data_IF_602518665828
#
_entry.id   IF_602518665828
#
_cell.length_a   1.000
_cell.length_b   1.000
_cell.length_c   1.000
_cell.angle_alpha   90.00
_cell.angle_beta   90.00
_cell.angle_gamma   90.00
#
_symmetry.space_group_name_H-M   'P 1'
#
loop_
_entity.id
_entity.type
_entity.pdbx_description
1 polymer ?
#
# COMPACT_ATOMS: atom_id res chain seq x y z
N UNK A 1 16.44 17.72 17.52
CA UNK A 1 15.39 17.87 17.32
C UNK A 1 14.41 17.20 18.19
N UNK A 2 12.93 17.44 18.62
CA UNK A 2 12.51 16.45 19.71
C UNK A 2 11.22 15.83 18.52
N UNK A 3 10.98 15.10 18.92
CA UNK A 3 9.92 14.33 18.10
C UNK A 3 8.14 15.04 17.97
N UNK A 4 8.05 15.74 18.84
CA UNK A 4 6.53 16.26 19.30
C UNK A 4 7.02 17.57 18.28
N UNK A 5 8.44 18.23 17.85
CA UNK A 5 8.47 19.27 17.73
C UNK A 5 8.30 18.62 15.96
N UNK A 6 9.07 17.99 15.59
CA UNK A 6 8.97 17.38 14.50
C UNK A 6 7.45 17.12 13.52
N UNK A 7 6.31 16.45 15.15
CA UNK A 7 5.05 15.97 14.26
C UNK A 7 4.40 17.46 14.41
N UNK A 8 4.91 18.17 15.16
CA UNK A 8 4.35 19.72 14.95
C UNK A 8 4.78 20.74 14.08
N UNK A 9 5.63 20.54 13.63
CA UNK A 9 5.91 21.28 12.62
C UNK A 9 5.56 20.45 10.72
N UNK A 10 5.27 19.17 11.30
CA UNK A 10 4.72 18.73 9.77
C UNK A 10 3.40 18.65 9.91
N UNK A 11 2.08 18.91 10.91
CA UNK A 11 0.82 19.02 10.44
C UNK A 11 0.71 21.02 10.06
N UNK A 12 1.67 21.27 10.58
CA UNK A 12 2.22 23.32 10.11
C UNK A 12 2.01 23.04 8.65
N UNK A 13 3.27 22.62 8.46
CA UNK A 13 3.46 22.02 6.86
C UNK A 13 2.23 21.95 6.02
N UNK A 14 1.94 20.81 6.42
CA UNK A 14 0.74 20.31 5.42
C UNK A 14 -0.36 20.96 5.46
N UNK A 15 -0.77 21.57 6.51
CA UNK A 15 -2.22 22.67 6.75
C UNK A 15 -1.52 23.82 5.73
N UNK A 16 -0.38 24.41 5.64
CA UNK A 16 -0.05 25.55 4.84
C UNK A 16 -0.24 25.33 3.60
N UNK A 17 0.08 23.88 3.00
CA UNK A 17 0.01 23.68 1.74
C UNK A 17 -1.42 22.04 1.16
N UNK A 18 -2.41 22.79 1.95
CA UNK A 18 -3.39 21.60 2.16
C UNK A 18 -4.02 21.19 0.93
N UNK A 19 -3.36 22.06 -0.13
CA UNK A 19 -3.82 21.67 -1.71
C UNK A 19 -3.52 21.02 -2.25
N UNK A 20 -2.08 20.09 -1.23
CA UNK A 20 -1.50 18.93 -1.88
C UNK A 20 -2.21 17.76 -1.26
N UNK A 21 -3.47 17.85 -0.62
CA UNK A 21 -4.44 16.37 -0.10
C UNK A 21 -5.56 16.74 -1.41
N UNK A 22 -5.92 17.94 -1.48
CA UNK A 22 -6.93 18.04 -3.35
C UNK A 22 -6.21 17.45 -4.08
N UNK A 23 -5.08 17.09 -4.44
CA UNK A 23 -4.45 16.96 -5.80
C UNK A 23 -4.58 15.23 -5.61
N UNK A 24 -4.09 15.24 -4.36
CA UNK A 24 -4.01 13.69 -4.04
C UNK A 24 -5.16 13.38 -4.28
N UNK A 25 -6.41 13.67 -3.73
CA UNK A 25 -8.24 13.43 -4.45
C UNK A 25 -8.48 13.55 -5.57
N UNK A 26 -7.85 14.07 -6.52
CA UNK A 26 -8.16 14.15 -7.78
C UNK A 26 -7.25 13.40 -8.44
N UNK A 27 -6.05 12.73 -7.99
CA UNK A 27 -5.21 11.34 -8.52
C UNK A 27 -5.98 10.14 -8.00
N UNK A 28 -6.84 10.01 -7.11
CA UNK A 28 -8.11 8.99 -6.83
C UNK A 28 -9.07 8.93 -7.66
N UNK A 29 -9.44 10.24 -8.24
CA UNK A 29 -10.65 10.03 -9.01
C UNK A 29 -10.06 9.58 -10.47
N UNK A 30 -8.65 10.03 -10.97
CA UNK A 30 -7.98 9.33 -12.08
C UNK A 30 -7.89 8.01 -12.15
N UNK A 31 -7.56 7.43 -10.86
CA UNK A 31 -7.09 6.22 -11.24
C UNK A 31 -8.59 5.39 -10.93
N UNK A 32 -9.56 5.76 -10.02
CA UNK A 32 -11.03 4.94 -10.24
C UNK A 32 -11.97 5.07 -11.35
N UNK A 33 -11.86 6.41 -12.23
CA UNK A 33 -12.35 6.48 -13.76
C UNK A 33 -11.57 5.40 -14.65
N UNK A 34 -9.62 5.80 -14.34
CA UNK A 34 -9.36 4.99 -15.13
C UNK A 34 -8.95 3.23 -14.69
N UNK A 35 -9.68 2.82 -13.91
CA UNK A 35 -9.92 1.29 -13.44
C UNK A 35 -11.15 0.76 -14.17
N UNK A 36 -12.23 1.68 -14.09
CA UNK A 36 -13.45 1.38 -14.98
C UNK A 36 -13.22 1.44 -16.53
N UNK A 37 -12.71 2.32 -17.04
CA UNK A 37 -11.86 2.80 -18.30
C UNK A 37 -11.11 1.67 -19.08
N UNK A 38 -10.00 0.69 -18.28
CA UNK A 38 -9.38 0.11 -18.67
C UNK A 38 -9.72 -1.56 -18.37
N UNK A 39 -10.13 -1.86 -17.14
CA UNK A 39 -10.65 -2.85 -16.83
C UNK A 39 -12.03 -3.15 -16.47
N UNK A 40 -12.82 -2.56 -16.22
CA UNK A 40 -14.46 -2.54 -16.47
C UNK A 40 -15.34 -3.02 -17.28
N UNK A 41 -14.42 -1.44 -18.51
CA UNK A 41 -15.34 -1.59 -19.77
C UNK A 41 -14.92 -2.89 -20.63
N UNK A 42 -13.17 -3.30 -20.57
CA UNK A 42 -13.37 -4.86 -21.35
C UNK A 42 -13.81 -5.98 -20.64
N UNK A 43 -14.15 -5.93 -18.89
CA UNK A 43 -14.70 -6.68 -18.24
C UNK A 43 -15.85 -6.75 -19.05
N UNK A 44 -16.92 -5.51 -19.25
CA UNK A 44 -18.32 -6.11 -19.15
C UNK A 44 -18.40 -6.31 -20.90
N UNK A 45 -17.39 -5.64 -21.51
CA UNK A 45 -17.77 -6.29 -22.73
C UNK A 45 -17.51 -7.78 -23.00
N UNK A 46 -16.66 -8.53 -21.82
CA UNK A 46 -16.72 -9.71 -22.11
C UNK A 46 -17.59 -10.92 -21.49
N UNK A 47 -18.17 -10.03 -20.67
CA UNK A 47 -19.47 -10.56 -19.95
C UNK A 47 -20.75 -10.77 -21.03
N UNK A 48 -20.57 -9.31 -22.40
CA UNK A 48 -21.96 -9.67 -23.58
C UNK A 48 -21.51 -10.34 -24.32
N UNK A 49 -20.07 -10.17 -24.47
CA UNK A 49 -19.42 -11.20 -25.82
C UNK A 49 -19.82 -12.34 -25.31
N UNK A 50 -19.27 -13.27 -24.43
CA UNK A 50 -19.22 -14.57 -23.87
C UNK A 50 -20.25 -15.07 -23.53
N UNK A 51 -22.18 -14.28 -23.43
CA UNK A 51 -23.04 -14.59 -23.25
C UNK A 51 -23.19 -15.04 -21.44
N UNK A 52 -22.27 -14.21 -20.60
CA UNK A 52 -22.33 -15.65 -19.11
C UNK A 52 -22.97 -14.31 -18.82
N UNK A 53 -24.39 -14.98 -18.55
CA UNK A 53 -25.21 -14.48 -17.52
C UNK A 53 -25.03 -14.37 -16.23
N UNK A 54 -24.87 -13.48 -15.82
CA UNK A 54 -24.59 -13.86 -14.15
C UNK A 54 -25.43 -14.21 -13.20
N UNK A 55 -26.91 -14.60 -13.80
CA UNK A 55 -27.75 -15.29 -13.32
C UNK A 55 -27.30 -17.28 -13.28
N UNK A 56 -26.36 -17.49 -14.35
CA UNK A 56 -25.87 -18.85 -14.27
C UNK A 56 -24.40 -18.92 -13.39
N UNK A 57 -23.72 -18.21 -12.89
CA UNK A 57 -22.90 -18.33 -11.90
C UNK A 57 -24.10 -18.41 -10.63
N UNK A 58 -24.86 -18.03 -10.28
CA UNK A 58 -25.54 -18.44 -9.06
C UNK A 58 -25.38 -19.87 -9.07
N UNK A 59 -25.41 -20.36 -9.85
CA UNK A 59 -25.33 -22.15 -9.89
C UNK A 59 -23.96 -22.61 -10.00
N UNK A 60 -23.31 -21.99 -8.83
CA UNK A 60 -22.18 -22.85 -8.82
C UNK A 60 -21.63 -24.68 -8.75
N UNK A 61 -22.92 -24.94 -8.01
CA UNK A 61 -22.77 -26.62 -8.86
C UNK A 61 -22.93 -27.09 -9.70
N UNK A 62 -23.45 -26.52 -10.74
CA UNK A 62 -22.98 -26.71 -12.12
C UNK A 62 -21.74 -26.44 -12.68
N UNK A 63 -21.03 -25.61 -12.46
CA UNK A 63 -19.70 -24.89 -12.84
C UNK A 63 -18.70 -26.10 -12.71
N UNK A 64 -18.66 -26.60 -11.46
CA UNK A 64 -17.82 -27.27 -10.85
C UNK A 64 -17.95 -28.99 -11.59
N UNK A 65 -19.31 -29.19 -11.86
CA UNK A 65 -19.42 -30.32 -12.80
C UNK A 65 -19.03 -30.44 -14.36
N UNK A 66 -19.14 -29.13 -14.58
CA UNK A 66 -18.19 -28.64 -15.79
C UNK A 66 -16.64 -28.65 -15.88
N UNK A 67 -16.47 -28.87 -14.91
CA UNK A 67 -14.51 -28.88 -14.77
C UNK A 67 -13.89 -30.29 -14.92
N UNK A 68 -14.58 -31.06 -15.41
CA UNK A 68 -13.88 -32.18 -15.92
C UNK A 68 -12.73 -31.97 -17.32
N UNK A 69 -13.35 -31.59 -17.98
CA UNK A 69 -12.58 -31.12 -19.22
C UNK A 69 -12.18 -29.09 -18.92
N UNK A 70 -11.37 -28.90 -17.69
CA UNK A 70 -10.32 -27.76 -17.89
C UNK A 70 -9.67 -27.13 -18.54
N UNK A 71 -9.26 -28.05 -19.68
CA UNK A 71 -8.73 -27.58 -20.84
C UNK A 71 -9.63 -27.02 -21.70
N UNK A 72 -10.89 -27.08 -22.21
CA UNK A 72 -11.98 -26.44 -23.05
C UNK A 72 -11.88 -25.43 -22.54
N UNK A 73 -12.41 -25.12 -21.16
CA UNK A 73 -12.78 -24.18 -20.96
C UNK A 73 -11.70 -22.88 -20.67
N UNK A 74 -10.29 -23.49 -20.31
CA UNK A 74 -9.15 -22.33 -20.81
C UNK A 74 -9.06 -22.33 -22.08
N UNK A 75 -8.96 -23.11 -23.15
CA UNK A 75 -8.49 -22.89 -24.46
C UNK A 75 -9.38 -21.80 -25.48
N UNK A 76 -11.26 -22.16 -24.90
CA UNK A 76 -12.36 -21.16 -25.19
C UNK A 76 -12.42 -19.77 -24.32
N UNK A 77 -11.63 -19.30 -23.24
CA UNK A 77 -11.64 -18.67 -23.10
C UNK A 77 -10.16 -18.00 -22.79
N UNK A 78 -8.83 -18.61 -23.04
CA UNK A 78 -7.64 -17.95 -23.28
C UNK A 78 -7.83 -15.86 -23.65
N UNK A 79 -8.12 -16.36 -25.23
CA UNK A 79 -8.15 -14.96 -25.38
C UNK A 79 -8.78 -13.40 -24.82
N UNK A 80 -9.87 -13.75 -23.91
CA UNK A 80 -10.30 -13.06 -23.16
C UNK A 80 -9.56 -12.78 -22.05
N UNK A 81 -8.75 -13.98 -21.66
CA UNK A 81 -8.22 -13.80 -20.00
C UNK A 81 -6.62 -13.39 -20.31
N UNK A 82 -6.32 -13.23 -21.61
CA UNK A 82 -5.13 -12.56 -22.21
C UNK A 82 -5.72 -11.17 -22.29
N UNK A 83 -6.83 -10.57 -23.07
CA UNK A 83 -7.27 -9.14 -23.01
C UNK A 83 -7.50 -8.24 -21.93
N UNK A 84 -8.02 -8.79 -20.36
CA UNK A 84 -7.96 -9.07 -19.70
C UNK A 84 -7.32 -8.58 -18.63
N UNK A 85 -6.07 -9.65 -18.49
CA UNK A 85 -4.88 -9.33 -17.72
C UNK A 85 -3.95 -8.22 -18.47
N UNK A 86 -3.85 -8.16 -19.72
CA UNK A 86 -3.03 -7.14 -20.28
C UNK A 86 -3.94 -5.87 -20.16
N UNK A 87 -5.11 -5.64 -20.25
CA UNK A 87 -5.87 -4.47 -19.74
C UNK A 87 -5.70 -4.03 -18.50
N UNK A 88 -5.89 -4.69 -17.48
CA UNK A 88 -5.33 -4.59 -16.02
C UNK A 88 -3.54 -4.45 -15.82
N UNK A 89 -2.90 -5.01 -16.83
CA UNK A 89 -1.47 -4.61 -16.58
C UNK A 89 -1.28 -3.11 -16.88
N UNK A 90 -2.05 -3.02 -18.07
CA UNK A 90 -1.97 -1.37 -18.79
C UNK A 90 -2.36 -0.64 -17.29
N UNK A 91 -3.59 -0.62 -17.02
CA UNK A 91 -4.06 0.17 -16.04
C UNK A 91 -3.24 0.45 -15.07
N UNK A 92 -2.53 -0.83 -14.12
CA UNK A 92 -1.53 -0.42 -13.01
C UNK A 92 -0.16 0.01 -13.32
N UNK A 93 0.60 -0.25 -14.84
CA UNK A 93 1.24 0.83 -15.44
C UNK A 93 1.08 2.46 -15.33
N UNK A 94 -0.56 2.71 -15.84
CA UNK A 94 -0.82 4.05 -15.96
C UNK A 94 -0.86 4.22 -14.40
N UNK A 95 -1.83 3.78 -13.58
CA UNK A 95 -1.92 3.96 -11.94
C UNK A 95 -0.70 4.55 -11.53
N UNK A 96 0.57 3.42 -11.36
CA UNK A 96 1.45 3.48 -11.11
C UNK A 96 2.12 5.15 -11.20
N UNK A 97 2.59 5.21 -12.34
CA UNK A 97 2.77 6.25 -13.09
C UNK A 97 2.08 7.49 -12.90
N UNK A 98 1.08 7.62 -12.78
CA UNK A 98 0.26 8.99 -11.45
C UNK A 98 0.42 9.17 -10.43
N UNK A 99 0.50 8.08 -10.08
CA UNK A 99 0.73 7.80 -8.55
C UNK A 99 2.18 8.44 -8.14
N UNK A 100 3.31 7.57 -8.99
CA UNK A 100 4.58 8.30 -8.73
C UNK A 100 5.28 10.09 -8.81
N UNK A 101 4.05 10.63 -10.03
CA UNK A 101 4.12 11.68 -10.61
C UNK A 101 3.57 12.46 -9.42
N UNK A 102 2.49 12.34 -8.92
CA UNK A 102 2.07 13.01 -7.91
C UNK A 102 2.66 12.51 -6.53
N UNK A 103 2.58 11.34 -6.34
CA UNK A 103 3.33 11.32 -5.18
C UNK A 103 4.99 12.47 -4.97
N UNK A 104 5.45 12.20 -6.33
CA UNK A 104 6.89 13.23 -6.35
C UNK A 104 6.52 14.38 -6.44
N UNK A 105 5.69 15.09 -7.21
CA UNK A 105 5.08 16.60 -6.71
C UNK A 105 5.27 16.88 -5.63
N UNK A 106 4.31 15.82 -4.24
CA UNK A 106 3.85 16.22 -3.50
C UNK A 106 4.96 16.33 -2.32
N UNK A 107 6.14 15.70 -2.17
CA UNK A 107 7.32 15.04 -1.68
C UNK A 107 8.21 16.02 -2.36
N UNK A 108 8.50 16.47 -3.34
CA UNK A 108 9.12 17.52 -3.99
C UNK A 108 8.36 19.13 -2.94
N UNK A 109 7.45 19.42 -2.87
CA UNK A 109 6.66 20.62 -2.79
C UNK A 109 7.18 20.73 -0.87
N UNK A 110 6.81 19.45 -0.24
CA UNK A 110 7.03 19.14 0.89
C UNK A 110 8.42 19.68 1.48
N UNK A 111 9.60 18.79 0.75
CA UNK A 111 11.16 19.07 0.76
C UNK A 111 11.64 20.27 0.59
N UNK A 112 10.71 21.03 -0.32
CA UNK A 112 10.92 22.62 -0.50
C UNK A 112 11.11 23.60 0.69
N UNK A 113 9.56 23.14 1.39
CA UNK A 113 8.85 24.12 2.48
C UNK A 113 9.87 23.50 3.42
N UNK A 114 10.15 22.06 3.53
CA UNK A 114 10.99 21.91 4.91
C UNK A 114 12.37 22.95 4.72
N UNK A 115 12.82 22.95 3.15
CA UNK A 115 14.47 23.65 3.63
C UNK A 115 14.08 24.99 3.58
N UNK A 116 12.98 25.97 3.50
CA UNK A 116 12.83 27.15 3.44
C UNK A 116 11.21 26.97 3.48
N UNK A 117 11.01 27.66 4.96
CA UNK A 117 9.39 27.53 5.61
C UNK A 117 8.06 28.30 4.84
N UNK A 118 8.98 29.59 3.74
CA UNK A 118 8.13 30.87 3.61
C UNK A 118 7.29 29.94 2.14
N UNK A 119 7.88 29.25 1.78
CA UNK A 119 7.58 28.81 0.45
C UNK A 119 5.97 27.70 1.00
N UNK A 120 5.21 28.38 -0.30
CA UNK A 120 3.41 27.96 -0.43
C UNK A 120 3.51 27.16 -1.08
N UNK A 121 2.80 26.54 -1.63
CA UNK A 121 2.10 25.77 -3.08
C UNK A 121 1.56 26.31 -3.69
N UNK A 122 2.55 25.92 -5.02
CA UNK A 122 2.43 26.84 -6.45
C UNK A 122 2.44 25.45 -7.64
N UNK A 123 0.90 25.47 -8.67
CA UNK A 123 1.31 24.24 -9.26
C UNK A 123 2.41 24.31 -10.23
N UNK A 124 3.06 25.54 -10.60
CA UNK A 124 3.85 24.85 -11.41
C UNK A 124 5.11 24.54 -10.73
N UNK A 125 5.35 24.72 -9.73
CA UNK A 125 6.67 24.39 -9.15
C UNK A 125 6.45 23.05 -8.69
N UNK A 126 4.98 22.21 -7.98
CA UNK A 126 4.04 21.12 -7.91
C UNK A 126 4.71 20.48 -9.70
N UNK A 127 4.38 20.73 -10.56
CA UNK A 127 4.43 20.20 -12.23
C UNK A 127 5.83 19.81 -12.24
N UNK A 128 6.94 20.72 -12.10
CA UNK A 128 8.50 20.48 -12.54
C UNK A 128 8.80 19.58 -11.20
N UNK A 129 8.49 19.62 -9.71
CA UNK A 129 9.28 19.07 -8.79
C UNK A 129 8.63 17.17 -9.56
N UNK A 130 7.45 17.49 -9.31
CA UNK A 130 6.59 15.87 -9.78
C UNK A 130 7.74 15.24 -11.42
N UNK A 131 7.76 16.40 -12.56
CA UNK A 131 8.60 15.81 -13.64
C UNK A 131 10.23 15.42 -13.28
N UNK A 132 10.94 16.59 -12.22
CA UNK A 132 12.58 16.44 -11.89
C UNK A 132 12.21 14.96 -11.17
N UNK A 133 11.33 14.55 -10.08
CA UNK A 133 11.68 13.51 -9.50
C UNK A 133 10.89 12.16 -9.95
N UNK A 134 10.54 12.20 -10.62
CA UNK A 134 9.38 10.97 -11.51
C UNK A 134 10.40 9.67 -11.73
N UNK A 135 11.83 10.00 -12.28
CA UNK A 135 12.36 9.27 -12.87
C UNK A 135 13.09 8.69 -12.04
N UNK A 136 14.17 9.38 -10.46
CA UNK A 136 14.44 8.72 -9.58
C UNK A 136 13.79 8.03 -8.48
N UNK A 137 12.23 8.71 -8.25
CA UNK A 137 11.26 8.02 -7.63
C UNK A 137 11.45 6.93 -8.49
N UNK A 138 10.87 6.84 -10.05
CA UNK A 138 10.60 5.45 -10.00
C UNK A 138 11.73 4.29 -9.95
N UNK A 139 12.57 4.77 -10.54
CA UNK A 139 13.97 3.87 -10.52
C UNK A 139 14.01 3.13 -9.29
N UNK A 140 14.08 4.28 -7.57
CA UNK A 140 13.85 4.13 -6.46
C UNK A 140 12.95 3.19 -5.81
N UNK A 141 11.51 3.35 -6.55
CA UNK A 141 10.07 2.39 -6.11
C UNK A 141 10.40 0.98 -7.20
N UNK A 142 11.21 0.86 -8.01
CA UNK A 142 10.99 -0.44 -8.56
C UNK A 142 12.69 -1.25 -7.84
N UNK A 143 13.23 -0.52 -7.77
CA UNK A 143 14.42 -1.57 -6.82
C UNK A 143 14.35 -1.97 -5.11
N UNK A 144 13.00 -1.22 -4.41
CA UNK A 144 12.37 -1.70 -3.54
C UNK A 144 11.77 -2.96 -3.76
N UNK A 145 10.69 -2.23 -4.89
CA UNK A 145 9.31 -3.28 -4.86
C UNK A 145 10.37 -4.44 -5.51
N UNK A 146 10.84 -4.48 -5.83
CA UNK A 146 11.73 -6.09 -6.20
C UNK A 146 12.31 -6.38 -5.16
N UNK A 147 12.96 -5.74 -4.34
CA UNK A 147 13.46 -6.20 -2.76
C UNK A 147 12.03 -6.89 -1.91
N UNK A 148 11.47 -6.08 -2.02
CA UNK A 148 9.72 -6.09 -1.52
C UNK A 148 9.38 -7.57 -1.79
N UNK A 149 8.97 -7.57 -3.30
CA UNK A 149 8.75 -8.56 -3.98
C UNK A 149 9.54 -10.40 -3.66
N UNK A 150 11.09 -10.31 -3.33
CA UNK A 150 11.95 -11.30 -3.12
C UNK A 150 11.49 -11.58 -1.94
N UNK A 151 11.59 -10.47 -0.74
CA UNK A 151 11.18 -10.62 0.70
C UNK A 151 9.77 -11.47 0.64
N UNK A 152 8.91 -10.98 -0.21
CA UNK A 152 7.41 -11.42 0.11
C UNK A 152 7.56 -13.02 -0.55
N UNK A 153 7.88 -13.23 -1.53
CA UNK A 153 8.54 -14.56 -2.01
C UNK A 153 9.01 -15.68 -0.75
N UNK A 154 10.59 -15.22 -0.25
CA UNK A 154 10.88 -15.89 0.43
C UNK A 154 9.45 -16.02 2.10
N UNK A 155 9.62 -15.24 2.17
CA UNK A 155 8.44 -15.57 3.33
C UNK A 155 6.79 -16.14 3.26
N UNK A 156 6.82 -16.59 2.00
CA UNK A 156 5.75 -17.16 1.87
C UNK A 156 6.10 -18.49 1.51
N UNK A 157 7.34 -18.74 0.82
CA UNK A 157 7.84 -20.42 1.08
C UNK A 157 8.25 -20.24 2.16
N UNK A 158 8.69 -19.43 3.27
CA UNK A 158 8.62 -20.26 4.32
C UNK A 158 7.51 -20.17 5.21
N UNK A 159 6.55 -19.32 5.27
CA UNK A 159 5.27 -19.79 5.58
C UNK A 159 4.63 -20.72 4.99
N UNK A 160 4.79 -21.07 3.72
CA UNK A 160 4.50 -22.54 2.81
C UNK A 160 4.96 -23.46 4.19
N UNK A 161 5.83 -23.89 4.16
CA UNK A 161 6.96 -24.75 5.26
C UNK A 161 6.15 -24.72 6.37
N UNK A 162 6.04 -23.69 7.01
CA UNK A 162 5.75 -23.70 8.59
C UNK A 162 4.21 -24.64 8.27
N UNK A 163 3.50 -23.55 7.60
CA UNK A 163 2.24 -24.00 7.51
C UNK A 163 1.79 -25.58 7.10
N UNK A 164 2.64 -25.84 6.46
CA UNK A 164 3.35 -27.37 5.56
C UNK A 164 3.52 -28.32 6.91
N UNK A 165 4.33 -27.70 8.17
CA UNK A 165 4.42 -28.30 9.22
C UNK A 165 3.63 -28.13 10.43
N UNK A 166 3.11 -26.83 10.40
CA UNK A 166 1.81 -26.87 11.35
C UNK A 166 0.03 -28.01 10.65
N UNK A 167 0.27 -27.97 9.24
CA UNK A 167 -1.23 -28.89 8.94
C UNK A 167 -0.25 -30.18 8.86
N UNK A 168 1.31 -30.40 9.10
CA UNK A 168 2.00 -31.58 9.17
C UNK A 168 2.25 -31.98 10.87
N UNK A 169 1.68 -30.73 11.68
CA UNK A 169 1.42 -31.36 12.95
C UNK A 169 0.06 -31.94 13.23
N UNK A 170 -0.36 -31.62 12.47
CA UNK A 170 -1.69 -32.35 12.34
C UNK A 170 -2.22 -33.91 12.00
N UNK A 171 -0.39 -34.26 11.31
CA UNK A 171 -0.49 -35.56 11.25
C UNK A 171 0.67 -36.31 12.16
N UNK A 172 1.72 -35.85 12.85
CA UNK A 172 2.19 -35.92 14.07
C UNK A 172 1.53 -36.05 14.79
N UNK A 173 0.30 -35.11 15.33
CA UNK A 173 -0.97 -35.16 16.45
C UNK A 173 -1.45 -36.33 16.06
N UNK A 174 -1.90 -37.11 15.02
CA UNK A 174 -2.55 -37.91 14.77
C UNK A 174 -1.30 -39.25 15.14
N UNK A 175 0.01 -38.82 15.42
CA UNK A 175 0.75 -40.23 15.35
C UNK A 175 0.95 -40.21 16.77
N UNK A 176 1.19 -38.88 17.72
CA UNK A 176 1.74 -38.09 18.84
C UNK A 176 0.11 -37.72 19.78
N UNK A 177 -1.19 -39.04 19.25
CA UNK A 177 -1.87 -39.65 20.39
C UNK A 177 -1.40 -39.79 21.69
N UNK A 178 -0.17 -39.73 21.99
CA UNK A 178 0.67 -40.40 23.34
C UNK A 178 1.26 -39.23 23.96
N UNK A 179 1.37 -38.45 23.28
CA UNK A 179 1.76 -36.94 24.27
C UNK A 179 1.07 -35.73 24.34
N UNK A 180 0.94 -34.85 25.51
CA UNK A 180 0.03 -34.04 25.22
C UNK A 180 -0.30 -32.94 24.10
N UNK A 181 -2.04 -32.96 23.74
CA UNK A 181 -1.91 -31.97 23.33
C UNK A 181 -2.00 -30.45 23.50
N UNK A 182 -1.52 -30.03 24.82
CA UNK A 182 -1.02 -28.35 25.10
C UNK A 182 0.30 -28.50 24.23
N UNK A 183 0.99 -29.13 24.37
CA UNK A 183 2.55 -28.72 23.73
C UNK A 183 2.39 -27.93 22.43
N UNK A 184 1.41 -29.27 21.63
CA UNK A 184 1.92 -28.37 20.22
C UNK A 184 0.55 -27.25 19.70
N UNK A 185 -0.44 -27.48 20.64
CA UNK A 185 -1.06 -25.75 20.46
C UNK A 185 -0.06 -24.75 20.57
N UNK A 186 0.70 -25.12 21.87
CA UNK A 186 1.59 -23.61 22.37
C UNK A 186 2.57 -23.76 21.28
N UNK A 187 3.37 -24.83 20.80
CA UNK A 187 4.30 -24.28 20.05
C UNK A 187 3.46 -23.98 18.61
N UNK A 188 2.76 -24.38 18.35
CA UNK A 188 1.98 -23.79 16.87
C UNK A 188 1.88 -21.98 16.92
N UNK A 189 1.21 -21.64 18.67
CA UNK A 189 0.39 -20.26 18.46
C UNK A 189 1.96 -19.59 18.78
N UNK A 190 2.89 -19.96 19.15
CA UNK A 190 4.37 -19.16 19.38
C UNK A 190 4.77 -18.83 18.05
N UNK A 191 5.15 -19.94 17.38
CA UNK A 191 5.53 -20.48 16.18
C UNK A 191 4.78 -19.12 14.70
N UNK A 192 3.88 -19.17 14.97
CA UNK A 192 2.39 -18.22 14.07
C UNK A 192 3.03 -16.74 14.69
N UNK A 193 2.87 -15.91 15.94
CA UNK A 193 3.43 -14.98 16.55
C UNK A 193 4.84 -14.48 16.04
N UNK A 194 5.60 -15.28 15.88
CA UNK A 194 7.11 -15.07 15.57
C UNK A 194 6.89 -14.98 13.91
N UNK A 195 6.39 -15.57 13.23
CA UNK A 195 5.97 -15.57 12.27
C UNK A 195 5.55 -13.47 11.76
N UNK A 196 4.53 -13.26 12.09
CA UNK A 196 3.35 -12.57 12.54
C UNK A 196 4.64 -10.94 12.61
N UNK A 197 5.28 -11.26 13.83
CA UNK A 197 6.29 -9.86 14.23
C UNK A 197 7.45 -10.19 13.28
N UNK A 198 7.84 -10.93 12.69
CA UNK A 198 9.40 -10.90 11.71
C UNK A 198 8.26 -10.03 10.57
N UNK A 199 6.93 -10.67 10.10
CA UNK A 199 6.01 -9.86 9.11
C UNK A 199 6.15 -8.65 9.21
N UNK A 200 5.52 -7.95 10.31
CA UNK A 200 5.68 -6.97 10.65
C UNK A 200 6.62 -5.89 10.56
N UNK A 201 8.05 -6.52 11.17
CA UNK A 201 8.78 -5.50 11.71
C UNK A 201 9.93 -5.61 10.40
N UNK A 202 10.13 -6.28 8.93
CA UNK A 202 9.93 -6.30 7.52
C UNK A 202 9.11 -5.35 7.04
N UNK A 203 7.46 -5.22 6.90
CA UNK A 203 7.01 -4.08 6.77
C UNK A 203 7.35 -2.76 7.06
N UNK A 204 7.14 -2.65 8.47
CA UNK A 204 7.53 -0.98 8.77
C UNK A 204 9.22 -0.88 7.96
N UNK A 205 9.98 -1.72 8.18
CA UNK A 205 10.97 -1.32 8.01
C UNK A 205 11.20 -1.20 6.52
N UNK A 206 10.54 -1.64 5.76
CA UNK A 206 10.36 -1.77 4.34
C UNK A 206 9.74 -0.08 3.70
N UNK A 207 8.84 0.27 4.56
CA UNK A 207 7.89 1.42 4.15
C UNK A 207 9.00 2.53 4.63
N UNK A 208 9.30 2.31 6.11
CA UNK A 208 10.65 3.39 6.85
C UNK A 208 11.45 3.51 5.81
N UNK A 209 12.36 2.73 5.21
CA UNK A 209 13.47 3.11 4.15
C UNK A 209 12.84 3.66 2.92
N UNK A 210 11.56 3.68 2.77
CA UNK A 210 10.76 4.12 1.50
C UNK A 210 10.89 5.92 1.61
N UNK A 211 10.01 5.99 2.71
CA UNK A 211 10.05 7.00 3.12
C UNK A 211 11.07 7.82 3.54
N UNK A 212 12.02 7.56 3.88
CA UNK A 212 13.52 8.27 4.34
C UNK A 212 14.46 8.26 2.85
N UNK A 213 14.34 6.85 2.14
CA UNK A 213 14.83 7.47 1.47
C UNK A 213 14.41 8.19 -0.08
N UNK A 214 13.15 8.29 -0.08
CA UNK A 214 12.32 9.37 -0.82
C UNK A 214 13.23 10.89 -0.25
N UNK A 215 12.81 11.14 1.30
CA UNK A 215 13.71 12.13 2.02
C UNK A 215 15.09 12.32 1.55
N UNK A 216 15.79 11.24 1.26
CA UNK A 216 17.39 11.39 0.84
C UNK A 216 17.28 11.72 -0.70
N UNK A 217 16.35 11.54 -1.47
CA UNK A 217 16.21 11.61 -2.90
C UNK A 217 15.97 13.10 -3.28
N UNK A 218 14.74 13.71 -2.54
CA UNK A 218 14.33 14.90 -2.60
C UNK A 218 15.16 16.08 -2.36
N UNK A 219 15.61 15.64 -1.18
CA UNK A 219 16.55 16.78 -0.22
C UNK A 219 17.83 16.57 -0.70
N UNK A 220 18.47 15.69 -1.12
CA UNK A 220 20.05 16.03 -1.02
C UNK A 220 20.16 15.32 -2.70
N UNK A 221 19.14 15.00 -4.02
CA UNK A 221 19.35 14.49 -5.38
C UNK A 221 20.61 13.59 -5.95
N UNK A 222 20.33 12.86 -4.54
CA UNK A 222 21.24 11.45 -4.64
C UNK A 222 20.01 10.46 -5.82
N UNK A 223 21.12 9.60 -6.63
CA UNK A 223 20.35 8.50 -7.14
C UNK A 223 19.58 7.23 -6.47
N UNK A 224 19.21 6.51 -6.86
CA UNK A 224 18.16 5.57 -6.38
C UNK A 224 19.20 4.91 -6.10
N UNK A 225 20.30 3.86 -6.11
CA UNK A 225 20.84 3.17 -5.39
C UNK A 225 21.67 3.77 -4.19
N UNK A 226 22.17 4.98 -4.00
CA UNK A 226 22.87 5.51 -3.18
C UNK A 226 21.79 5.89 -2.39
N UNK A 227 20.69 6.72 -2.81
CA UNK A 227 19.59 6.91 -1.75
C UNK A 227 19.33 5.64 -0.58
N UNK A 228 19.52 4.28 -1.31
CA UNK A 228 18.77 2.93 -0.77
C UNK A 228 20.31 3.18 0.37
N UNK A 229 21.55 3.02 -0.25
CA UNK A 229 22.92 2.76 1.00
C UNK A 229 23.05 3.46 1.57
N UNK A 230 22.09 4.96 1.52
CA UNK A 230 22.34 6.35 2.15
C UNK A 230 21.59 6.38 3.70
N UNK A 231 20.18 5.98 3.22
CA UNK A 231 19.27 5.48 3.85
C UNK A 231 19.20 4.21 5.06
N UNK A 232 19.68 3.00 4.58
CA UNK A 232 20.04 1.99 5.10
C UNK A 232 21.30 2.61 6.56
N UNK A 233 22.04 3.54 5.81
CA UNK A 233 23.28 3.49 6.87
C UNK A 233 22.97 4.67 7.98
N UNK A 234 21.61 5.33 7.23
CA UNK A 234 21.23 6.35 8.44
C UNK A 234 20.13 5.75 9.48
N UNK A 235 19.28 4.93 8.60
CA UNK A 235 18.33 4.02 9.66
C UNK A 235 19.23 3.13 10.82
N UNK A 236 20.34 2.64 10.26
CA UNK A 236 21.29 2.46 11.45
C UNK A 236 21.58 2.91 12.36
N UNK A 237 22.70 3.86 11.69
CA UNK A 237 23.12 5.32 12.67
C UNK A 237 22.17 5.73 13.70
N UNK A 238 21.27 5.77 13.42
CA UNK A 238 20.07 6.77 13.94
C UNK A 238 18.05 5.88 14.29
N UNK A 239 18.67 4.54 15.24
CA UNK A 239 17.40 4.44 15.49
C UNK A 239 16.44 4.85 16.12
N UNK A 240 16.18 6.22 16.24
CA UNK A 240 15.55 6.96 16.94
C UNK A 240 14.65 7.78 15.93
N UNK A 241 14.98 7.37 14.84
CA UNK A 241 14.46 7.81 12.97
C UNK A 241 13.46 6.85 13.07
N UNK A 242 13.91 5.77 13.42
CA UNK A 242 12.91 4.43 13.25
C UNK A 242 11.48 4.26 14.05
N UNK A 243 11.99 4.82 15.26
CA UNK A 243 10.97 4.66 16.51
C UNK A 243 9.97 6.37 16.08
N UNK A 244 10.24 7.62 15.88
CA UNK A 244 9.61 8.48 15.30
C UNK A 244 8.68 8.23 14.09
N UNK A 245 9.62 6.82 12.93
CA UNK A 245 7.97 6.64 12.11
C UNK A 245 7.37 5.83 12.76
N UNK A 246 7.73 4.45 13.53
CA UNK A 246 7.14 3.93 14.30
C UNK A 246 5.59 4.42 15.18
N UNK A 247 5.83 5.74 15.55
CA UNK A 247 4.88 6.52 16.52
C UNK A 247 4.00 7.04 15.45
N UNK A 248 5.04 7.93 14.45
CA UNK A 248 3.75 8.40 13.55
C UNK A 248 2.37 7.64 12.72
N UNK A 249 3.07 6.22 12.03
CA UNK A 249 2.62 5.31 11.14
C UNK A 249 1.82 4.77 12.26
N UNK A 250 1.76 4.43 13.55
CA UNK A 250 0.88 4.43 14.78
C UNK A 250 -0.70 4.96 14.88
N UNK A 251 0.28 6.24 15.06
CA UNK A 251 -0.66 7.39 14.63
C UNK A 251 -1.90 7.11 13.68
N UNK A 252 -1.21 6.87 12.90
CA UNK A 252 -1.90 7.16 11.39
C UNK A 252 -3.48 5.67 11.25
N UNK A 253 -2.53 4.42 11.61
CA UNK A 253 -2.98 3.26 11.84
C UNK A 253 -4.45 3.41 13.00
N UNK A 254 -4.08 4.22 13.51
CA UNK A 254 -5.07 4.11 15.09
C UNK A 254 -6.39 5.36 14.73
N UNK A 255 -5.96 6.36 14.17
CA UNK A 255 -6.81 6.96 13.23
C UNK A 255 -7.54 6.54 12.00
N UNK A 256 -6.94 6.09 11.41
CA UNK A 256 -7.60 5.35 10.41
C UNK A 256 -8.70 4.13 11.05
N UNK A 257 -8.28 3.21 12.09
CA UNK A 257 -9.08 2.03 12.73
C UNK A 257 -10.05 3.13 13.17
N UNK A 258 -10.02 4.69 14.05
CA UNK A 258 -11.17 5.04 14.23
C UNK A 258 -11.90 5.72 13.09
N UNK A 259 -11.76 5.93 12.15
CA UNK A 259 -12.48 6.02 11.21
C UNK A 259 -13.46 4.86 10.58
N UNK A 260 -12.59 3.93 10.35
CA UNK A 260 -13.04 2.87 10.07
C UNK A 260 -14.65 2.09 11.25
N UNK A 261 -14.23 2.46 12.48
CA UNK A 261 -15.42 2.37 13.93
C UNK A 261 -16.29 3.22 13.52
N UNK A 262 -16.15 4.47 13.18
CA UNK A 262 -16.90 5.88 12.97
C UNK A 262 -18.03 5.75 11.58
N UNK A 263 -17.29 4.55 10.81
CA UNK A 263 -17.95 4.36 9.50
C UNK A 263 -18.89 2.89 9.80
N UNK A 264 -18.92 2.14 10.43
CA UNK A 264 -19.23 1.43 10.95
C UNK A 264 -20.94 0.99 10.93
N UNK A 265 -21.44 2.22 11.68
CA UNK A 265 -23.38 2.27 11.81
C UNK A 265 -23.87 3.12 10.42
N UNK A 266 -23.09 3.25 9.65
CA UNK A 266 -23.29 3.95 8.26
C UNK A 266 -23.74 2.78 7.81
N UNK A 267 -22.97 1.98 7.53
CA UNK A 267 -22.96 0.06 6.67
C UNK A 267 -24.11 -0.56 7.26
N UNK A 268 -24.70 -0.20 8.40
CA UNK A 268 -25.84 -1.00 9.01
C UNK A 268 -27.07 -0.89 8.83
N UNK A 269 -27.41 0.20 8.09
CA UNK A 269 -28.91 1.02 7.44
C UNK A 269 -28.86 0.80 6.09
N UNK A 270 -29.70 -0.33 5.80
CA UNK A 270 -30.46 -0.46 4.33
C UNK A 270 -30.47 0.68 3.61
N UNK A 271 -29.83 1.20 2.77
CA UNK A 271 -30.32 1.98 1.73
C UNK A 271 -29.65 3.36 1.57
N UNK A 272 -30.16 3.71 2.79
CA UNK A 272 -29.60 5.11 3.64
C UNK A 272 -28.15 5.23 3.96
N UNK A 273 -28.00 3.85 4.07
CA UNK A 273 -26.64 4.01 4.55
C UNK A 273 -25.98 3.83 3.53
N UNK A 274 -26.06 3.57 2.26
CA UNK A 274 -25.18 3.53 1.23
C UNK A 274 -25.17 4.70 0.68
N UNK A 275 -25.81 5.78 0.79
CA UNK A 275 -25.31 6.70 0.22
C UNK A 275 -25.21 7.94 1.26
N UNK A 276 -25.42 7.21 2.92
CA UNK A 276 -24.46 8.74 3.56
C UNK A 276 -22.92 7.74 3.58
N UNK A 277 -22.75 6.54 2.95
CA UNK A 277 -21.51 6.30 2.91
C UNK A 277 -20.64 7.19 1.90
N UNK A 278 -20.85 7.55 0.95
CA UNK A 278 -20.28 7.67 0.23
C UNK A 278 -19.81 9.17 0.59
N UNK A 279 -20.10 10.18 1.13
CA UNK A 279 -19.85 11.53 1.38
C UNK A 279 -18.58 11.33 2.55
N UNK A 280 -19.08 10.31 3.78
CA UNK A 280 -18.24 9.85 4.68
C UNK A 280 -16.67 8.52 3.82
N UNK A 281 -16.64 8.33 3.21
CA UNK A 281 -15.74 7.73 2.45
C UNK A 281 -14.31 8.98 1.85
N UNK A 282 -15.19 9.74 1.20
CA UNK A 282 -14.68 10.55 0.52
C UNK A 282 -14.01 11.75 1.98
N UNK A 283 -15.05 11.85 2.84
CA UNK A 283 -14.00 12.59 3.93
C UNK A 283 -12.83 11.25 4.63
N UNK A 284 -13.38 9.99 4.85
CA UNK A 284 -12.27 9.46 5.57
C UNK A 284 -10.49 9.17 4.52
N UNK A 285 -11.02 9.19 2.78
CA UNK A 285 -10.26 9.23 2.38
C UNK A 285 -9.43 10.37 2.23
N UNK A 286 -9.83 11.26 2.08
CA UNK A 286 -9.62 13.18 2.45
C UNK A 286 -8.37 13.42 3.83
N UNK A 287 -9.12 12.80 4.74
CA UNK A 287 -8.48 12.57 5.99
C UNK A 287 -7.04 11.72 6.11
N UNK A 288 -7.38 10.44 5.47
CA UNK A 288 -6.31 9.33 5.37
C UNK A 288 -5.24 10.14 4.26
N UNK A 289 -5.51 10.52 3.80
CA UNK A 289 -4.36 11.50 2.80
C UNK A 289 -3.51 12.12 3.38
N UNK A 290 -4.45 13.36 3.85
CA UNK A 290 -3.84 14.21 4.76
C UNK A 290 -3.03 13.99 5.83
N UNK A 291 -2.94 12.67 6.63
CA UNK A 291 -2.43 12.06 7.64
C UNK A 291 -0.77 11.83 7.02
N UNK A 292 -0.81 10.63 5.62
CA UNK A 292 0.20 10.58 5.04
C UNK A 292 0.82 11.66 4.41
N UNK A 293 0.35 12.39 4.42
CA UNK A 293 1.33 13.84 3.77
C UNK A 293 1.39 14.15 4.77
N UNK A 294 1.44 14.46 6.35
CA UNK A 294 1.59 14.69 7.78
C UNK A 294 3.01 13.87 7.70
N UNK A 295 2.88 12.45 7.57
CA UNK A 295 3.82 11.42 7.98
C UNK A 295 5.47 11.49 7.41
N UNK A 296 4.96 11.78 5.67
CA UNK A 296 6.02 12.56 4.22
C UNK A 296 6.67 13.50 5.17
N UNK A 297 5.82 14.59 5.92
CA UNK A 297 6.60 16.00 6.29
C UNK A 297 6.99 15.66 7.55
N UNK A 298 6.45 15.16 8.71
CA UNK A 298 7.69 14.93 9.47
C UNK A 298 8.65 14.07 9.25
N UNK A 299 8.66 13.06 8.65
CA UNK A 299 10.11 12.38 8.02
C UNK A 299 10.93 13.45 7.87
N UNK A 300 10.68 14.40 6.73
CA UNK A 300 11.39 15.20 5.60
C UNK A 300 11.86 15.75 6.42
N UNK A 301 11.37 16.53 7.62
CA UNK A 301 11.59 17.40 8.78
C UNK A 301 12.88 17.14 9.50
N UNK A 302 12.73 15.40 10.21
CA UNK A 302 13.34 15.00 10.87
C UNK A 302 14.77 15.08 10.89
N UNK A 303 14.72 13.89 9.23
CA UNK A 303 15.75 13.47 8.16
C UNK A 303 16.66 14.87 8.02
N UNK A 304 16.07 16.31 7.33
CA UNK A 304 16.78 17.07 7.08
C UNK A 304 17.32 17.98 8.86
N UNK A 305 16.74 17.25 9.77
CA UNK A 305 17.46 18.26 10.82
C UNK A 305 18.43 17.32 11.34
N UNK A 306 18.96 15.98 11.18
CA UNK A 306 19.98 14.94 11.59
C UNK A 306 21.09 14.51 10.53
#
# INVERSE_FOLDING_TARGET
MTYSDAIKNGFRLVNKNWQLVLIQFGMMLVNCIGFFVFVGIPLAVAFVIFGLDLTEMTELKNLLGTMKDASEIITKYLGLIIVLVVSFVVYLLVATAVGLYVFGGSAGMIGRAVRDSSNRFNMNTFFSEGKRLFWPLAGFAAIIGIFAAVIGIIFLGVAFVLGVFVGGIGVITSIAKGYETTLSVVLGIFLSLLLFCIGLALIISSIALTLYGTAAIVLRGTGPWQAIKDTIKYLYRNPAALWLYCLAFGGYVLATFLLVLLGMPFSLIPIIGAITAIPYQIFSYALQSYLGLVIVAVIFIYYFST
#
